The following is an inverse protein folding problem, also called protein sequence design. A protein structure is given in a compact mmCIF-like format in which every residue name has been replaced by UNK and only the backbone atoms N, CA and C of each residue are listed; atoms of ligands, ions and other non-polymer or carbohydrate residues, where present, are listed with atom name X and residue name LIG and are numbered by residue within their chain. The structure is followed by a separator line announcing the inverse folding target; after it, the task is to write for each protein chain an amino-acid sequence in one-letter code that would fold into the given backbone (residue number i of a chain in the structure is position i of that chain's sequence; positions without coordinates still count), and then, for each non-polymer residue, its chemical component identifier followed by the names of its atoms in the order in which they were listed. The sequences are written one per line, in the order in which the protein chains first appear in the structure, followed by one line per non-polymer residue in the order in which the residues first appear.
data_IF_006175295381
#
_entry.id   IF_006175295381
#
_cell.length_a   1.000
_cell.length_b   1.000
_cell.length_c   1.000
_cell.angle_alpha   90.00
_cell.angle_beta   90.00
_cell.angle_gamma   90.00
#
_symmetry.space_group_name_H-M   'P 1'
#
loop_
_entity.id
_entity.type
_entity.pdbx_description
1 polymer ?
#
# COMPACT_ATOMS: atom_id res chain seq x y z
N UNK A 1 14.73 -5.49 18.94
CA UNK A 1 16.28 -6.49 19.50
C UNK A 1 16.99 -5.25 20.42
N UNK A 2 17.77 -5.52 21.38
CA UNK A 2 18.33 -4.44 22.28
C UNK A 2 20.26 -4.99 21.92
N UNK A 3 20.79 -3.87 21.57
CA UNK A 3 21.95 -4.23 21.44
C UNK A 3 22.76 -4.72 22.57
N UNK A 4 23.94 -4.57 22.35
CA UNK A 4 24.91 -5.12 23.60
C UNK A 4 24.83 -4.66 24.66
N UNK A 5 24.87 -3.42 24.87
CA UNK A 5 24.86 -2.67 25.85
C UNK A 5 23.81 -2.18 26.82
N UNK A 6 22.02 -3.41 26.42
CA UNK A 6 21.12 -3.41 27.03
C UNK A 6 20.35 -1.90 27.20
N UNK A 7 20.86 -0.58 26.57
CA UNK A 7 20.32 0.29 26.22
C UNK A 7 19.63 1.32 25.39
N UNK A 8 20.37 0.96 24.05
CA UNK A 8 19.91 1.21 22.47
C UNK A 8 19.78 -0.12 22.00
N UNK A 9 19.23 0.63 20.56
CA UNK A 9 19.09 -0.77 19.82
C UNK A 9 19.28 -1.12 18.46
N UNK A 10 19.52 -2.35 18.08
CA UNK A 10 20.80 -2.20 16.90
C UNK A 10 20.37 -1.38 15.45
N UNK A 11 18.81 -1.21 15.71
CA UNK A 11 18.43 -0.15 14.40
C UNK A 11 19.27 1.16 14.88
N UNK A 12 19.28 1.30 16.25
CA UNK A 12 20.61 2.96 16.54
C UNK A 12 21.52 2.66 15.84
N UNK A 13 22.34 1.78 16.33
CA UNK A 13 23.24 1.64 15.90
C UNK A 13 23.92 1.63 14.45
N UNK A 14 22.58 0.74 13.58
CA UNK A 14 22.79 0.83 12.09
C UNK A 14 22.49 2.60 11.73
N UNK A 15 21.87 2.96 12.33
CA UNK A 15 21.10 4.29 12.12
C UNK A 15 22.42 5.40 12.11
N UNK A 16 22.84 5.03 13.02
CA UNK A 16 24.48 6.46 13.30
C UNK A 16 25.32 6.20 12.57
N UNK A 17 25.56 4.65 11.98
CA UNK A 17 26.77 4.31 10.69
C UNK A 17 25.91 4.88 9.61
N UNK A 18 24.83 4.96 9.47
CA UNK A 18 24.72 5.61 7.98
C UNK A 18 24.06 7.18 7.68
N UNK A 19 23.91 7.78 8.89
CA UNK A 19 24.20 8.77 8.97
C UNK A 19 25.24 9.84 9.38
N UNK A 20 26.70 8.92 9.41
CA UNK A 20 27.81 9.66 8.92
C UNK A 20 28.43 9.32 7.53
N UNK A 21 27.57 8.21 7.01
CA UNK A 21 27.95 7.82 5.44
C UNK A 21 27.19 8.53 4.85
N UNK A 22 25.56 8.79 4.76
CA UNK A 22 24.61 9.61 3.85
C UNK A 22 23.35 9.72 4.77
N UNK A 23 23.02 10.58 5.38
CA UNK A 23 21.99 10.84 6.66
C UNK A 23 20.79 11.10 5.34
N UNK A 24 21.15 10.54 4.07
CA UNK A 24 19.65 11.10 3.22
C UNK A 24 19.43 9.45 2.93
N UNK A 25 19.65 8.38 2.96
CA UNK A 25 19.03 7.15 3.43
C UNK A 25 18.62 6.78 4.72
N UNK A 26 18.53 8.00 5.33
CA UNK A 26 17.54 7.23 6.46
C UNK A 26 16.07 8.27 6.05
N UNK A 27 16.21 9.28 5.22
CA UNK A 27 14.85 9.29 4.53
C UNK A 27 13.82 8.75 3.81
N UNK A 28 13.29 7.17 3.86
CA UNK A 28 13.20 6.09 3.72
C UNK A 28 11.60 6.46 3.07
N UNK A 29 10.97 6.91 4.51
CA UNK A 29 9.61 7.23 4.12
C UNK A 29 9.18 8.18 3.21
N UNK A 30 10.08 9.38 2.62
CA UNK A 30 9.99 10.23 1.48
C UNK A 30 9.62 9.14 0.48
N UNK A 31 10.62 8.05 0.04
CA UNK A 31 10.35 7.36 -1.05
C UNK A 31 9.13 6.44 -1.39
N UNK A 32 8.62 6.20 -0.15
CA UNK A 32 7.58 5.26 0.01
C UNK A 32 6.26 5.84 0.69
N UNK A 33 5.64 6.81 -0.17
CA UNK A 33 4.91 7.48 0.18
C UNK A 33 3.09 6.70 0.52
N UNK A 34 3.09 6.06 -0.60
CA UNK A 34 2.25 5.50 -0.84
C UNK A 34 1.85 3.72 0.18
N UNK A 35 2.94 3.09 0.34
CA UNK A 35 3.11 1.90 1.06
C UNK A 35 2.51 2.20 2.49
N UNK A 36 2.88 3.19 3.49
CA UNK A 36 2.16 4.16 4.20
C UNK A 36 0.73 4.41 4.26
N UNK A 37 0.38 4.59 3.05
CA UNK A 37 -1.47 4.81 3.03
C UNK A 37 -2.05 3.45 2.73
N UNK A 38 -1.42 1.93 2.55
CA UNK A 38 -1.80 1.00 2.14
C UNK A 38 -2.85 0.08 3.21
N UNK A 39 -2.96 0.89 4.62
CA UNK A 39 -3.32 -0.23 5.45
C UNK A 39 -4.42 -0.89 5.02
N UNK A 40 -5.28 -0.32 4.54
CA UNK A 40 -6.87 -0.90 4.09
C UNK A 40 -6.67 -2.10 3.29
N UNK A 41 -5.74 -2.78 2.61
CA UNK A 41 -5.45 -4.18 1.61
C UNK A 41 -6.30 -5.26 2.15
N UNK A 42 -6.38 -5.04 3.08
CA UNK A 42 -7.53 -6.19 3.54
C UNK A 42 -9.01 -6.94 3.05
N UNK A 43 -9.35 -7.55 2.42
CA UNK A 43 -10.99 -7.69 2.24
C UNK A 43 -10.54 -6.78 0.63
N UNK A 44 -9.92 -6.53 -0.19
CA UNK A 44 -10.21 -5.88 -1.24
C UNK A 44 -10.53 -7.22 -2.48
N UNK A 45 -10.02 -7.87 -2.23
CA UNK A 45 -10.30 -9.27 -3.27
C UNK A 45 -11.96 -9.51 -2.76
N UNK A 46 -12.33 -9.68 -1.55
CA UNK A 46 -13.78 -10.20 -1.57
C UNK A 46 -14.83 -8.82 -1.61
N UNK A 47 -14.33 -7.59 -2.05
CA UNK A 47 -14.72 -6.73 -2.18
C UNK A 47 -14.92 -6.22 -4.00
N UNK A 48 -14.00 -6.77 -4.32
CA UNK A 48 -14.08 -7.27 -6.27
C UNK A 48 -15.13 -8.12 -6.65
N UNK A 49 -14.81 -9.26 -6.22
CA UNK A 49 -16.02 -10.13 -6.50
C UNK A 49 -17.32 -9.84 -5.89
N UNK A 50 -17.43 -9.40 -4.85
CA UNK A 50 -19.00 -8.58 -4.73
C UNK A 50 -19.42 -7.93 -5.42
N UNK A 51 -18.61 -6.84 -6.05
CA UNK A 51 -19.27 -5.93 -7.20
C UNK A 51 -19.27 -6.78 -8.34
N UNK A 52 -18.50 -7.65 -8.78
CA UNK A 52 -18.87 -8.61 -9.85
C UNK A 52 -20.11 -9.11 -9.80
N UNK A 53 -20.53 -9.82 -9.00
CA UNK A 53 -21.77 -10.42 -8.09
C UNK A 53 -23.27 -9.46 -8.28
N UNK A 54 -22.61 -8.30 -7.88
CA UNK A 54 -24.09 -7.03 -8.12
C UNK A 54 -24.04 -6.36 -9.36
N UNK A 55 -22.73 -6.53 -10.04
CA UNK A 55 -23.21 -6.32 -11.62
C UNK A 55 -23.65 -6.97 -12.57
N UNK A 56 -23.42 -8.21 -12.22
CA UNK A 56 -24.06 -9.56 -12.75
C UNK A 56 -25.75 -9.30 -12.82
N UNK A 57 -26.30 -9.27 -11.48
CA UNK A 57 -27.03 -9.13 -11.11
C UNK A 57 -28.31 -8.19 -11.49
N UNK A 58 -27.72 -6.78 -11.52
CA UNK A 58 -28.27 -5.62 -12.09
C UNK A 58 -28.31 -5.61 -13.69
N UNK A 59 -27.25 -6.46 -14.14
CA UNK A 59 -27.36 -6.92 -15.96
C UNK A 59 -28.48 -7.66 -16.08
N UNK A 60 -28.54 -8.69 -15.49
CA UNK A 60 -29.85 -9.91 -15.31
C UNK A 60 -31.18 -8.87 -15.34
N UNK A 61 -31.33 -7.83 -14.18
CA UNK A 61 -32.56 -7.12 -13.81
C UNK A 61 -32.89 -6.25 -14.97
N UNK A 62 -32.08 -5.67 -15.87
CA UNK A 62 -32.10 -4.37 -17.08
C UNK A 62 -32.54 -5.72 -17.86
N UNK A 63 -31.94 -6.52 -18.29
CA UNK A 63 -32.40 -7.07 -19.31
C UNK A 63 -33.26 -7.96 -19.38
N UNK A 64 -34.12 -8.33 -17.84
CA UNK A 64 -35.46 -9.09 -17.84
C UNK A 64 -36.93 -7.87 -18.09
N UNK A 65 -36.56 -6.53 -17.76
CA UNK A 65 -37.36 -5.52 -17.80
C UNK A 65 -37.66 -4.73 -19.29
N UNK A 66 -36.59 -5.70 -20.33
CA UNK A 66 -37.32 -4.87 -21.96
C UNK A 66 -38.08 -6.04 -22.44
N UNK A 67 -39.36 -5.77 -22.53
CA UNK A 67 -40.53 -6.96 -23.74
C UNK A 67 -40.03 -6.28 -24.93
N UNK A 68 -38.94 -6.67 -25.08
CA UNK A 68 -38.76 -6.18 -27.19
C UNK A 68 -38.14 -7.27 -27.53
N UNK A 69 -38.37 -7.60 -28.80
CA UNK A 69 -37.38 -8.93 -29.63
C UNK A 69 -36.18 -8.74 -29.59
N UNK A 70 -35.23 -9.60 -29.26
CA UNK A 70 -34.02 -10.21 -29.45
C UNK A 70 -33.33 -9.53 -29.51
N UNK A 71 -33.60 -8.57 -30.90
CA UNK A 71 -32.57 -7.84 -32.05
C UNK A 71 -32.46 -6.19 -31.44
N UNK A 72 -33.75 -5.81 -30.95
CA UNK A 72 -33.78 -4.75 -30.69
C UNK A 72 -33.22 -4.11 -29.07
N UNK A 73 -33.82 -5.25 -28.42
CA UNK A 73 -32.80 -5.55 -26.77
C UNK A 73 -31.25 -4.81 -26.87
N UNK A 74 -30.34 -5.14 -27.38
CA UNK A 74 -29.25 -4.48 -27.09
C UNK A 74 -29.40 -3.46 -27.55
N UNK A 75 -29.98 -2.91 -28.71
CA UNK A 75 -29.84 -1.29 -29.00
C UNK A 75 -30.45 -0.52 -27.83
N UNK A 76 -31.35 -0.85 -27.30
CA UNK A 76 -32.91 -0.67 -26.10
C UNK A 76 -31.91 -0.17 -25.03
N UNK A 77 -31.28 -1.32 -24.37
CA UNK A 77 -30.59 -1.68 -22.93
C UNK A 77 -29.20 -0.53 -23.19
N UNK A 78 -28.75 -0.74 -24.29
CA UNK A 78 -27.67 0.40 -24.45
C UNK A 78 -27.89 1.93 -25.01
N UNK A 79 -29.39 2.67 -24.85
CA UNK A 79 -29.65 3.54 -25.05
C UNK A 79 -30.77 4.57 -23.87
N UNK A 80 -30.53 2.99 -22.65
CA UNK A 80 -31.19 3.53 -21.72
C UNK A 80 -29.96 4.24 -20.80
N UNK A 81 -30.43 5.18 -19.67
CA UNK A 81 -29.16 5.38 -18.52
C UNK A 81 -28.57 4.20 -17.79
N UNK A 82 -29.87 3.24 -17.35
CA UNK A 82 -29.35 1.91 -16.95
C UNK A 82 -28.25 1.58 -17.81
N UNK A 83 -28.61 1.28 -18.97
CA UNK A 83 -27.51 0.72 -19.68
C UNK A 83 -26.54 0.82 -19.54
N UNK A 84 -25.89 2.56 -20.12
CA UNK A 84 -24.88 3.30 -19.97
C UNK A 84 -24.10 2.82 -18.72
N UNK A 85 -24.79 2.83 -17.54
CA UNK A 85 -24.46 2.67 -15.98
C UNK A 85 -23.71 0.80 -16.51
N UNK A 86 -24.07 -0.16 -16.87
CA UNK A 86 -24.00 -0.92 -17.04
C UNK A 86 -22.81 -1.14 -17.38
N UNK A 87 -22.54 -0.92 -18.80
CA UNK A 87 -21.74 -0.60 -19.62
C UNK A 87 -20.39 0.02 -19.00
N UNK A 88 -20.29 1.34 -18.57
CA UNK A 88 -19.63 1.77 -17.93
C UNK A 88 -18.60 1.42 -16.43
N UNK A 89 -19.99 0.50 -15.49
CA UNK A 89 -19.39 -0.13 -14.65
C UNK A 89 -18.48 -1.33 -14.71
N UNK A 90 -19.29 -2.46 -15.87
CA UNK A 90 -18.54 -3.09 -16.86
C UNK A 90 -16.83 -2.79 -17.48
N UNK A 91 -16.76 -1.53 -17.53
CA UNK A 91 -15.53 -1.11 -18.07
C UNK A 91 -14.54 -0.54 -17.12
N UNK A 92 -15.34 -0.18 -16.10
CA UNK A 92 -14.58 0.33 -14.71
C UNK A 92 -13.66 -1.20 -14.01
N UNK A 93 -14.95 -1.63 -13.72
CA UNK A 93 -14.74 -3.30 -13.14
C UNK A 93 -13.55 -4.01 -14.22
N UNK A 94 -13.61 -4.63 -15.39
CA UNK A 94 -12.46 -5.07 -15.65
C UNK A 94 -10.57 -4.05 -15.89
N UNK A 95 -10.99 -2.83 -15.69
CA UNK A 95 -9.88 -2.21 -15.10
C UNK A 95 -9.22 -2.05 -13.89
N UNK A 96 -10.31 -2.19 -12.83
CA UNK A 96 -10.32 -2.93 -11.33
C UNK A 96 -9.33 -4.45 -11.07
N UNK A 97 -9.56 -5.12 -11.73
CA UNK A 97 -9.66 -7.01 -11.82
C UNK A 97 -7.78 -6.33 -12.55
N UNK A 98 -7.65 -6.01 -14.24
CA UNK A 98 -6.32 -5.59 -14.44
C UNK A 98 -5.23 -5.14 -13.31
N UNK A 99 -5.89 -4.29 -12.64
CA UNK A 99 -4.71 -2.98 -11.60
C UNK A 99 -4.69 -4.62 -10.46
N UNK A 100 -5.81 -4.86 -9.87
CA UNK A 100 -5.38 -6.08 -8.64
C UNK A 100 -4.43 -7.49 -9.15
N UNK A 101 -5.10 -8.17 -10.61
CA UNK A 101 -3.36 -8.87 -11.37
C UNK A 101 -1.95 -8.46 -11.84
N UNK A 102 -2.12 -7.17 -12.26
CA UNK A 102 -0.87 -6.18 -12.24
C UNK A 102 -0.04 -6.53 -10.75
N UNK A 103 -1.39 -5.83 -9.52
CA UNK A 103 -0.29 -5.86 -8.01
C UNK A 103 0.16 -7.33 -7.71
N UNK A 104 -1.19 -7.97 -7.68
CA UNK A 104 -0.50 -9.82 -7.51
C UNK A 104 0.94 -10.25 -8.19
N UNK A 105 1.21 -9.73 -9.39
CA UNK A 105 2.34 -9.75 -10.11
C UNK A 105 3.57 -8.97 -9.82
N UNK A 106 3.17 -8.15 -9.63
CA UNK A 106 4.31 -6.97 -8.65
C UNK A 106 4.59 -7.42 -6.88
N UNK A 107 3.69 -7.52 -6.48
CA UNK A 107 3.70 -8.05 -5.15
C UNK A 107 4.63 -9.65 -4.89
N UNK A 108 4.57 -10.82 -5.78
CA UNK A 108 5.27 -11.78 -5.83
C UNK A 108 6.78 -11.65 -6.17
N UNK A 109 6.91 -10.51 -6.51
CA UNK A 109 8.95 -9.96 -6.89
C UNK A 109 9.07 -9.57 -6.05
N UNK A 110 8.24 -8.67 -5.28
CA UNK A 110 8.50 -7.80 -3.82
C UNK A 110 9.10 -9.26 -2.08
N UNK A 111 8.05 -10.25 -2.61
CA UNK A 111 7.78 -11.18 -1.46
C UNK A 111 9.43 -12.15 -2.28
N UNK A 112 9.82 -12.78 -3.52
CA UNK A 112 10.86 -12.87 -3.47
C UNK A 112 11.81 -11.95 -3.08
N UNK A 113 12.10 -10.98 -3.45
CA UNK A 113 13.18 -9.84 -3.15
C UNK A 113 13.57 -10.08 -1.56
N UNK A 114 12.13 -10.00 -0.46
CA UNK A 114 11.91 -10.27 0.93
C UNK A 114 12.03 -11.62 1.13
N UNK A 115 12.16 -12.49 0.53
CA UNK A 115 12.61 -14.43 0.86
C UNK A 115 11.44 -14.61 1.77
N UNK A 116 10.36 -13.91 1.67
CA UNK A 116 8.78 -14.77 2.56
C UNK A 116 8.09 -15.29 1.32
N UNK A 117 7.25 -16.31 2.00
CA UNK A 117 6.00 -17.24 1.23
C UNK A 117 5.71 -16.51 0.17
N UNK A 118 5.11 -17.09 -0.94
CA UNK A 118 4.24 -16.57 -2.23
C UNK A 118 2.87 -16.31 -1.14
N UNK A 119 2.62 -17.26 -0.08
CA UNK A 119 1.41 -17.19 0.78
C UNK A 119 1.34 -15.75 1.56
N UNK A 120 2.16 -14.79 1.65
CA UNK A 120 2.17 -13.93 2.46
C UNK A 120 1.23 -12.71 2.26
N UNK A 121 0.71 -12.69 2.93
CA UNK A 121 -0.62 -11.67 3.33
C UNK A 121 -0.05 -10.13 2.61
N UNK A 122 -0.13 -8.96 1.67
CA UNK A 122 0.36 -7.95 1.52
C UNK A 122 -0.03 -6.73 2.73
N UNK A 123 -0.85 -7.07 3.35
CA UNK A 123 -1.40 -6.32 4.79
C UNK A 123 0.02 -6.65 5.88
N UNK A 124 0.21 -7.70 5.59
CA UNK A 124 1.56 -8.16 6.49
C UNK A 124 3.23 -7.26 6.35
N UNK A 125 2.78 -8.17 5.27
CA UNK A 125 4.04 -7.13 4.24
C UNK A 125 4.52 -5.86 4.49
N UNK A 126 3.19 -5.14 4.28
CA UNK A 126 3.31 -3.32 4.19
C UNK A 126 3.24 -3.34 5.64
N UNK A 127 2.84 -3.91 6.47
CA UNK A 127 2.52 -3.33 8.07
C UNK A 127 4.03 -3.27 8.24
N UNK A 128 4.89 -4.37 8.66
CA UNK A 128 6.21 -4.83 8.47
C UNK A 128 6.84 -3.66 8.06
N UNK A 129 6.97 -2.71 6.39
CA UNK A 129 7.81 -1.96 6.26
C UNK A 129 7.38 -0.59 7.10
N UNK A 130 5.82 -0.26 7.23
CA UNK A 130 5.42 0.87 7.91
C UNK A 130 5.84 1.01 9.46
N UNK A 131 5.86 -0.42 10.09
CA UNK A 131 6.57 -0.30 11.63
C UNK A 131 8.27 -0.02 11.13
N UNK A 132 8.58 -0.25 10.37
CA UNK A 132 10.27 -0.28 10.28
C UNK A 132 10.80 1.33 9.97
N UNK A 133 9.85 1.75 9.15
CA UNK A 133 9.59 2.91 8.70
C UNK A 133 9.41 4.23 10.39
N UNK A 134 8.26 3.69 10.90
CA UNK A 134 8.21 4.34 12.29
C UNK A 134 9.06 4.14 12.94
N UNK A 135 9.76 3.39 12.95
CA UNK A 135 11.02 3.00 13.97
C UNK A 135 12.34 3.98 14.09
N UNK A 136 12.57 3.47 12.64
CA UNK A 136 13.59 4.41 11.88
C UNK A 136 13.66 5.81 12.17
N UNK A 137 12.49 6.71 12.05
CA UNK A 137 11.84 8.07 12.20
C UNK A 137 12.59 8.24 13.94
N UNK A 138 11.78 7.63 14.49
CA UNK A 138 12.36 7.63 16.00
C UNK A 138 13.74 7.92 16.28
N UNK A 139 14.00 6.64 16.06
CA UNK A 139 15.19 6.47 15.98
C UNK A 139 16.44 7.96 15.18
N UNK A 140 16.06 8.23 14.12
CA UNK A 140 16.43 9.54 13.07
C UNK A 140 16.17 10.81 14.22
N UNK A 141 14.81 10.68 14.91
CA UNK A 141 14.77 12.14 15.99
C UNK A 141 15.81 11.93 17.28
N UNK A 142 16.17 10.62 17.78
CA UNK A 142 17.31 10.31 18.80
C UNK A 142 18.27 10.52 18.79
N UNK A 143 18.84 10.99 17.47
CA UNK A 143 20.13 10.77 16.94
C UNK A 143 19.95 12.85 16.62
N UNK A 144 19.42 13.08 16.14
CA UNK A 144 19.45 14.65 16.14
C UNK A 144 19.42 15.54 17.23
N UNK A 145 19.23 15.04 18.43
CA UNK A 145 18.69 14.98 19.44
C UNK A 145 20.40 14.63 20.23
N UNK A 146 20.68 13.58 20.29
CA UNK A 146 21.63 13.72 20.95
C UNK A 146 23.05 14.60 20.04
N UNK A 147 23.38 14.93 18.86
CA UNK A 147 23.89 15.79 18.35
C UNK A 147 24.08 17.17 18.87
N UNK A 148 22.53 17.44 18.60
CA UNK A 148 22.72 19.00 19.52
C UNK A 148 22.87 19.14 21.10
N UNK A 149 22.72 17.74 21.90
CA UNK A 149 23.73 17.57 23.12
C UNK A 149 25.23 17.96 23.14
N UNK A 150 25.80 17.08 22.62
CA UNK A 150 27.12 16.97 22.06
C UNK A 150 27.88 18.29 21.63
N UNK A 151 26.91 19.05 20.91
CA UNK A 151 27.60 20.39 20.51
C UNK A 151 27.42 21.53 21.54
N UNK A 152 26.21 21.65 22.07
CA UNK A 152 25.58 22.25 23.09
C UNK A 152 26.85 22.07 24.34
N UNK A 153 27.44 20.37 24.56
CA UNK A 153 28.27 20.48 25.32
C UNK A 153 30.13 20.97 25.38
N UNK A 154 30.24 20.71 23.93
CA UNK A 154 31.76 21.43 23.21
C UNK A 154 31.01 23.11 23.15
N UNK A 155 31.00 23.97 23.58
CA UNK A 155 30.30 25.10 23.34
C UNK A 155 30.77 25.22 24.92
N UNK A 156 30.36 24.84 25.89
CA UNK A 156 30.45 25.25 27.22
C UNK A 156 32.13 25.07 27.53
N UNK A 157 32.58 24.50 27.04
CA UNK A 157 34.03 23.90 27.61
C UNK A 157 35.03 25.08 26.53
N UNK A 158 35.00 25.53 26.13
CA UNK A 158 35.28 26.95 25.46
C UNK A 158 34.74 28.43 25.74
N UNK A 159 34.17 28.18 26.89
CA UNK A 159 34.16 29.50 27.96
C UNK A 159 35.01 29.89 29.01
#
# INVERSE_FOLDING_TARGET
MKAWDKRTTVLFYIASIIQRWNSSLLDVKDDLPYVLKTQNLVGYESALRTLEQQLIDVRSTVSMNVDTSPKDLCQAVEESDMGRFVLDATANLAELQRASDLFKEKFKVVLLYLTQDECTEPAKVFGFITSFCNDLDVVRCQLKKSDKRLFRGAVKNFQ
#
